data_IF_132533495284
#
_entry.id   IF_132533495284
#
_cell.length_a   1.000
_cell.length_b   1.000
_cell.length_c   1.000
_cell.angle_alpha   90.00
_cell.angle_beta   90.00
_cell.angle_gamma   90.00
#
_symmetry.space_group_name_H-M   'P 1'
#
loop_
_entity.id
_entity.type
_entity.pdbx_description
1 polymer ?
#
# COMPACT_ATOMS: atom_id res chain seq x y z
N UNK A 1 3.47 49.73 21.80
CA UNK A 1 2.30 49.37 21.13
C UNK A 1 2.20 49.15 19.64
N UNK A 2 3.14 49.10 19.27
CA UNK A 2 2.99 49.22 17.62
C UNK A 2 3.03 47.38 17.04
N UNK A 3 3.43 46.38 18.02
CA UNK A 3 3.88 45.40 17.31
C UNK A 3 2.76 44.20 17.94
N UNK A 4 1.67 44.76 18.99
CA UNK A 4 0.46 44.14 19.09
C UNK A 4 -0.80 44.50 17.96
N UNK A 5 -0.68 45.24 16.72
CA UNK A 5 -1.55 45.79 15.73
C UNK A 5 -1.32 44.87 15.11
N UNK A 6 -0.27 44.34 14.41
CA UNK A 6 0.04 44.06 13.47
C UNK A 6 0.21 41.86 13.27
N UNK A 7 0.03 41.34 14.58
CA UNK A 7 -0.26 40.26 14.70
C UNK A 7 -1.75 39.99 14.68
N UNK A 8 -2.86 40.86 14.90
CA UNK A 8 -4.29 41.04 14.58
C UNK A 8 -4.21 40.85 12.99
N UNK A 9 -3.85 41.52 11.96
CA UNK A 9 -3.65 41.30 10.42
C UNK A 9 -3.50 40.25 9.99
N UNK A 10 -2.37 39.71 10.55
CA UNK A 10 -2.13 38.25 9.73
C UNK A 10 -2.95 37.01 10.57
N UNK A 11 -3.52 36.98 11.25
CA UNK A 11 -4.67 36.21 11.93
C UNK A 11 -5.58 36.27 11.32
N UNK A 12 -6.27 37.88 11.04
CA UNK A 12 -7.17 38.15 10.63
C UNK A 12 -7.60 37.61 8.86
N UNK A 13 -6.17 37.49 8.43
CA UNK A 13 -6.09 37.30 7.21
C UNK A 13 -5.91 35.75 6.62
N UNK A 14 -5.54 35.13 7.77
CA UNK A 14 -5.17 33.61 7.72
C UNK A 14 -6.54 33.47 8.34
N UNK A 15 -7.66 33.65 9.12
CA UNK A 15 -9.13 32.92 9.04
C UNK A 15 -9.43 33.53 7.74
N UNK A 16 -9.75 34.52 7.56
CA UNK A 16 -10.38 35.04 5.64
C UNK A 16 -9.68 34.48 4.93
N UNK A 17 -8.92 33.56 4.64
CA UNK A 17 -8.02 32.45 4.45
C UNK A 17 -8.81 31.39 4.02
N UNK A 18 -8.98 30.75 5.42
CA UNK A 18 -10.12 29.66 5.71
C UNK A 18 -11.19 30.27 5.71
N UNK A 19 -11.98 30.68 5.62
CA UNK A 19 -13.20 30.94 5.39
C UNK A 19 -13.67 31.25 3.82
N UNK A 20 -12.84 31.36 3.60
CA UNK A 20 -13.20 31.63 1.71
C UNK A 20 -12.68 30.35 0.92
N UNK A 21 -11.65 29.75 1.88
CA UNK A 21 -11.45 28.04 1.07
C UNK A 21 -12.74 27.40 1.44
N UNK A 22 -13.74 27.53 2.49
CA UNK A 22 -14.85 26.81 2.70
C UNK A 22 -16.25 27.59 1.95
N UNK A 23 -16.06 28.43 1.36
CA UNK A 23 -17.77 28.81 0.82
C UNK A 23 -17.59 28.56 -0.85
N UNK A 24 -16.28 27.62 -1.42
CA UNK A 24 -16.29 27.13 -2.89
C UNK A 24 -16.50 25.35 -2.65
N UNK A 25 -16.66 24.86 -1.77
CA UNK A 25 -17.16 23.41 -1.92
C UNK A 25 -18.60 23.74 -1.93
N UNK A 26 -18.94 23.66 -3.41
CA UNK A 26 -20.23 23.79 -3.54
C UNK A 26 -20.57 22.00 -3.26
N UNK A 27 -21.27 21.92 -2.64
CA UNK A 27 -22.43 20.24 -2.16
C UNK A 27 -22.35 19.75 -3.41
N UNK A 28 -21.70 19.17 -4.16
CA UNK A 28 -21.47 18.10 -4.88
C UNK A 28 -22.46 16.54 -4.11
N UNK A 29 -23.20 16.72 -4.36
CA UNK A 29 -24.51 15.54 -3.55
C UNK A 29 -23.19 14.39 -3.79
N UNK A 30 -23.40 13.50 -2.86
CA UNK A 30 -22.37 12.38 -2.53
C UNK A 30 -22.64 11.47 -3.44
N UNK A 31 -22.49 11.40 -4.66
CA UNK A 31 -22.59 10.10 -5.55
C UNK A 31 -22.40 8.62 -4.73
N UNK A 32 -23.59 7.65 -4.58
CA UNK A 32 -23.08 6.80 -3.33
C UNK A 32 -22.11 5.79 -4.17
N UNK A 33 -21.09 5.71 -3.40
CA UNK A 33 -19.86 4.89 -3.92
C UNK A 33 -19.77 3.61 -4.80
N UNK A 34 -20.95 3.40 -4.66
CA UNK A 34 -21.45 1.85 -5.99
C UNK A 34 -22.24 2.47 -7.04
N UNK A 35 -22.38 3.52 -7.03
CA UNK A 35 -23.72 4.01 -8.39
C UNK A 35 -23.20 3.80 -9.41
N UNK A 36 -21.92 3.99 -9.64
CA UNK A 36 -21.05 4.14 -11.26
C UNK A 36 -20.73 3.29 -11.40
N UNK A 37 -21.02 1.79 -10.48
CA UNK A 37 -21.14 0.44 -11.40
C UNK A 37 -21.93 -0.31 -12.91
N UNK A 38 -22.20 -0.27 -13.70
CA UNK A 38 -23.21 -0.51 -14.01
C UNK A 38 -23.05 -2.03 -14.75
N UNK A 39 -21.81 -2.50 -14.36
CA UNK A 39 -21.67 -3.82 -14.77
C UNK A 39 -20.65 -4.36 -14.18
N UNK A 40 -20.09 -5.50 -14.05
CA UNK A 40 -19.26 -6.31 -13.08
C UNK A 40 -17.78 -6.44 -13.86
N UNK A 41 -18.05 -6.10 -15.43
CA UNK A 41 -16.74 -5.52 -15.92
C UNK A 41 -15.83 -4.35 -15.43
N UNK A 42 -16.78 -3.27 -15.37
CA UNK A 42 -16.35 -1.84 -14.92
C UNK A 42 -15.24 -2.23 -13.18
N UNK A 43 -16.04 -3.43 -12.40
CA UNK A 43 -15.04 -3.40 -11.27
C UNK A 43 -13.32 -3.56 -11.96
N UNK A 44 -13.62 -4.72 -12.73
CA UNK A 44 -12.15 -5.07 -13.02
C UNK A 44 -11.37 -4.35 -13.99
N UNK A 45 -12.06 -3.45 -14.84
CA UNK A 45 -11.32 -2.60 -15.33
C UNK A 45 -10.96 -1.09 -14.69
N UNK A 46 -11.83 -0.78 -13.36
CA UNK A 46 -11.28 0.60 -13.15
C UNK A 46 -10.53 -0.01 -11.67
N UNK A 47 -10.07 -1.41 -11.66
CA UNK A 47 -9.24 -1.97 -10.30
C UNK A 47 -7.85 -1.18 -10.05
N UNK A 48 -7.22 -0.32 -9.33
CA UNK A 48 -5.93 0.18 -9.58
C UNK A 48 -4.99 -0.40 -8.46
N UNK A 49 -3.64 -0.01 -8.41
CA UNK A 49 -3.15 -0.99 -6.96
C UNK A 49 -3.11 -0.36 -6.24
N UNK A 50 -3.61 0.52 -6.13
CA UNK A 50 -3.84 1.52 -4.51
C UNK A 50 -4.63 0.76 -3.74
N UNK A 51 -5.43 -0.51 -4.35
CA UNK A 51 -6.45 -1.53 -3.20
C UNK A 51 -5.22 -2.20 -2.59
N UNK A 52 -4.42 -2.71 -2.88
CA UNK A 52 -3.30 -3.17 -2.28
C UNK A 52 -2.48 -2.63 -0.87
N UNK A 53 -2.78 -1.06 -0.67
CA UNK A 53 -2.29 -0.52 0.84
C UNK A 53 -3.75 -1.04 1.61
N UNK A 54 -4.40 -1.87 1.52
CA UNK A 54 -5.05 -2.04 2.01
C UNK A 54 -4.98 -3.53 3.05
N UNK A 55 -4.04 -4.01 2.06
CA UNK A 55 -3.48 -5.17 2.41
C UNK A 55 -2.26 -5.34 3.45
N UNK A 56 -1.40 -4.20 2.82
CA UNK A 56 -0.31 -3.41 3.49
C UNK A 56 -0.45 -2.88 4.92
N UNK A 57 -1.89 -2.25 4.93
CA UNK A 57 -2.39 -1.55 6.97
C UNK A 57 -2.94 -3.06 7.10
N UNK A 58 -3.74 -3.67 7.02
CA UNK A 58 -4.23 -5.21 7.71
C UNK A 58 -3.10 -6.06 7.65
N UNK A 59 -1.88 -6.06 7.19
CA UNK A 59 -0.64 -6.43 7.25
C UNK A 59 0.27 -6.62 8.52
N UNK A 60 0.42 -5.10 8.50
CA UNK A 60 0.82 -4.46 10.02
C UNK A 60 0.59 -4.81 10.81
N UNK A 61 -1.13 -4.04 11.03
CA UNK A 61 -2.07 -4.10 12.01
C UNK A 61 -2.06 -5.53 12.41
N UNK A 62 -2.12 -6.25 11.54
CA UNK A 62 -2.21 -8.22 12.42
C UNK A 62 -0.46 -8.44 12.95
N UNK A 63 0.47 -8.21 12.72
CA UNK A 63 2.34 -8.54 13.39
C UNK A 63 1.90 -7.31 14.62
N UNK A 64 1.12 -6.49 14.72
CA UNK A 64 1.50 -5.21 15.82
C UNK A 64 0.43 -6.02 17.30
N UNK A 65 -0.25 -6.65 16.40
CA UNK A 65 -1.25 -7.33 17.40
C UNK A 65 -0.76 -8.58 18.08
N UNK A 66 0.59 -9.31 17.24
CA UNK A 66 1.17 -10.30 17.34
C UNK A 66 2.13 -9.96 18.74
N UNK A 67 2.59 -8.84 18.68
CA UNK A 67 3.40 -8.25 19.57
C UNK A 67 2.71 -8.02 20.62
N UNK A 68 1.59 -7.36 20.90
CA UNK A 68 0.82 -7.01 21.93
C UNK A 68 0.15 -8.67 22.95
N UNK A 69 0.22 -10.00 22.19
CA UNK A 69 0.14 -10.74 23.30
C UNK A 69 0.54 -11.04 24.23
N UNK A 70 1.74 -10.35 25.03
CA UNK A 70 2.14 -10.31 26.34
C UNK A 70 1.06 -9.17 27.49
N UNK A 71 0.14 -8.87 26.56
CA UNK A 71 -0.58 -8.14 27.36
C UNK A 71 -2.44 -8.99 27.62
N UNK A 72 -2.22 -9.73 26.74
CA UNK A 72 -3.78 -10.79 26.80
C UNK A 72 -2.87 -11.63 25.46
N UNK A 73 -3.71 -13.06 25.67
CA UNK A 73 -3.26 -13.75 24.56
C UNK A 73 -4.00 -13.53 23.58
N UNK A 74 -5.67 -13.54 23.70
CA UNK A 74 -6.58 -13.30 22.59
C UNK A 74 -5.57 -11.81 21.43
N UNK A 75 -5.22 -11.05 21.43
CA UNK A 75 -4.37 -10.52 20.85
C UNK A 75 -4.15 -10.73 19.56
N UNK A 76 -3.00 -12.48 19.94
CA UNK A 76 -2.73 -13.34 19.02
C UNK A 76 -3.46 -13.43 18.22
N UNK A 77 -4.27 -14.02 18.20
CA UNK A 77 -5.60 -14.91 18.11
C UNK A 77 -6.17 -14.00 16.52
N UNK A 78 -6.52 -12.88 16.68
CA UNK A 78 -6.97 -11.77 16.07
C UNK A 78 -5.81 -11.33 15.25
N UNK A 79 -4.74 -11.23 15.62
CA UNK A 79 -3.69 -10.87 14.64
C UNK A 79 -3.53 -11.95 13.43
N UNK A 80 -3.70 -13.30 13.88
CA UNK A 80 -3.47 -14.76 13.03
C UNK A 80 -4.73 -14.44 12.38
N UNK A 81 -6.40 -13.82 12.64
CA UNK A 81 -7.41 -13.53 12.04
C UNK A 81 -7.22 -13.07 10.99
N UNK A 82 -6.48 -11.52 10.94
CA UNK A 82 -6.12 -11.04 10.42
C UNK A 82 -5.26 -11.01 9.45
N UNK A 83 -4.43 -11.42 9.85
CA UNK A 83 -3.34 -12.29 8.62
C UNK A 83 -3.57 -13.13 7.95
N UNK A 84 -4.96 -14.20 8.04
CA UNK A 84 -5.34 -15.62 7.26
C UNK A 84 -6.39 -14.65 6.12
N UNK A 85 -7.35 -13.14 6.72
CA UNK A 85 -8.07 -11.92 5.75
C UNK A 85 -6.92 -11.74 4.79
N UNK A 86 -6.09 -11.07 4.87
CA UNK A 86 -4.80 -10.35 4.58
C UNK A 86 -4.58 -11.06 3.44
N UNK A 87 -4.58 -12.75 4.01
CA UNK A 87 -3.98 -13.57 2.38
C UNK A 87 -5.28 -13.65 1.28
N UNK A 88 -6.33 -13.60 1.75
CA UNK A 88 -7.50 -13.82 0.99
C UNK A 88 -7.99 -12.29 0.13
N UNK A 89 -7.52 -11.29 0.67
CA UNK A 89 -7.52 -9.97 0.17
C UNK A 89 -6.57 -9.69 -0.72
N UNK A 90 -5.09 -10.23 -0.04
CA UNK A 90 -3.75 -10.11 -1.53
C UNK A 90 -4.30 -11.15 -3.02
N UNK A 91 -5.20 -12.69 -2.45
CA UNK A 91 -5.26 -13.12 -3.31
C UNK A 91 -6.12 -12.65 -4.26
N UNK A 92 -7.31 -12.19 -3.67
CA UNK A 92 -8.68 -11.27 -4.81
C UNK A 92 -8.13 -10.39 -5.37
N UNK A 93 -7.16 -9.45 -4.59
CA UNK A 93 -6.97 -7.95 -5.06
C UNK A 93 -5.85 -8.25 -6.50
N UNK A 94 -5.02 -9.31 -6.39
CA UNK A 94 -3.95 -10.18 -7.28
C UNK A 94 -4.35 -10.38 -8.73
N UNK A 95 -5.82 -11.38 -8.51
CA UNK A 95 -6.37 -11.97 -9.43
C UNK A 95 -7.31 -10.51 -9.82
N UNK A 96 -7.89 -9.91 -9.52
CA UNK A 96 -8.58 -8.70 -10.42
C UNK A 96 -7.56 -7.89 -10.85
N UNK A 97 -6.37 -7.53 -10.10
CA UNK A 97 -5.34 -6.53 -10.62
C UNK A 97 -4.74 -7.68 -11.97
N UNK A 98 -4.67 -9.00 -12.09
CA UNK A 98 -4.13 -10.00 -13.15
C UNK A 98 -5.15 -9.97 -14.88
N UNK A 99 -6.75 -9.90 -14.12
CA UNK A 99 -7.83 -10.02 -14.91
C UNK A 99 -7.55 -8.56 -15.96
N UNK A 100 -7.75 -7.23 -15.08
CA UNK A 100 -7.42 -6.67 -15.64
C UNK A 100 -6.00 -6.34 -16.64
N UNK A 101 -5.20 -6.78 -16.43
CA UNK A 101 -4.09 -7.03 -17.26
C UNK A 101 -4.00 -7.55 -18.53
N UNK A 102 -4.87 -9.04 -18.30
CA UNK A 102 -5.61 -9.93 -19.41
C UNK A 102 -6.26 -8.89 -20.11
N UNK A 103 -7.40 -8.54 -19.39
CA UNK A 103 -9.08 -8.16 -20.06
C UNK A 103 -8.59 -6.61 -20.67
N UNK A 104 -7.84 -6.03 -20.20
CA UNK A 104 -7.85 -4.45 -20.63
C UNK A 104 -6.21 -4.36 -20.48
N UNK A 105 -5.70 -4.23 -21.48
CA UNK A 105 -3.92 -4.38 -21.32
C UNK A 105 -3.74 -2.97 -21.74
N UNK A 106 -4.53 -2.21 -22.52
CA UNK A 106 -4.12 -0.74 -23.07
C UNK A 106 -4.26 0.29 -22.34
N UNK A 107 -5.50 -0.04 -21.41
CA UNK A 107 -6.21 0.90 -20.01
C UNK A 107 -5.27 0.48 -18.84
N UNK A 108 -4.35 -0.66 -18.54
CA UNK A 108 -3.85 -0.90 -17.64
C UNK A 108 -2.06 -0.16 -17.82
N UNK A 109 -1.78 0.14 -18.73
CA UNK A 109 -0.65 0.60 -19.52
C UNK A 109 -0.61 2.32 -19.29
N UNK A 110 -1.82 2.65 -19.42
CA UNK A 110 -1.76 3.94 -19.15
C UNK A 110 -1.47 4.42 -17.65
N UNK A 111 -1.25 3.05 -16.85
CA UNK A 111 -0.80 3.60 -14.93
C UNK A 111 0.49 4.39 -14.98
N UNK A 112 1.40 3.86 -15.97
CA UNK A 112 2.91 4.32 -15.94
C UNK A 112 2.66 5.67 -16.80
N UNK A 113 1.56 6.13 -17.36
CA UNK A 113 1.59 7.79 -17.57
C UNK A 113 1.37 8.54 -16.26
N UNK A 114 0.26 7.86 -15.34
CA UNK A 114 -0.53 8.95 -14.37
C UNK A 114 0.47 9.15 -13.34
N UNK A 115 0.38 10.19 -12.84
CA UNK A 115 1.69 10.78 -11.77
C UNK A 115 1.30 10.27 -10.67
N UNK A 116 0.04 9.98 -9.98
CA UNK A 116 0.30 9.47 -8.54
C UNK A 116 -0.09 7.75 -9.01
N UNK A 117 -0.94 7.59 -9.60
CA UNK A 117 -0.94 5.86 -9.62
C UNK A 117 0.08 5.06 -10.03
N UNK A 118 1.51 5.28 -10.57
CA UNK A 118 2.10 4.51 -11.12
C UNK A 118 2.68 4.41 -9.91
N UNK A 119 2.83 5.48 -9.09
CA UNK A 119 3.54 5.08 -6.90
C UNK A 119 3.35 4.13 -6.70
N UNK A 120 2.06 3.96 -6.92
CA UNK A 120 1.37 2.61 -5.55
C UNK A 120 1.33 1.23 -6.43
N UNK A 121 2.22 1.14 -7.63
CA UNK A 121 2.70 -0.25 -8.06
C UNK A 121 3.61 -1.02 -6.77
N UNK A 122 4.35 0.28 -5.97
CA UNK A 122 5.61 -0.10 -4.62
C UNK A 122 3.94 -0.57 -3.40
N UNK A 123 3.35 -0.44 -3.47
CA UNK A 123 2.26 -1.46 -2.71
C UNK A 123 1.87 -2.26 -2.65
N UNK A 124 1.90 -3.05 -4.16
CA UNK A 124 1.84 -4.65 -4.28
C UNK A 124 3.25 -5.17 -3.56
N UNK A 125 4.48 -5.04 -3.58
CA UNK A 125 5.56 -5.75 -2.72
C UNK A 125 5.41 -5.68 -1.56
N UNK A 126 5.12 -4.59 -1.48
CA UNK A 126 5.34 -4.38 0.65
C UNK A 126 3.91 -4.89 1.08
N UNK A 127 2.77 -4.90 0.25
CA UNK A 127 1.87 -5.93 1.24
C UNK A 127 2.31 -7.55 1.16
N UNK A 128 3.02 -7.97 -0.23
CA UNK A 128 3.17 -9.53 -0.12
C UNK A 128 4.58 -9.68 1.07
N UNK A 129 5.57 -8.49 1.04
CA UNK A 129 6.74 -8.46 2.16
C UNK A 129 5.60 -8.74 3.81
N UNK A 130 4.40 -8.10 3.95
CA UNK A 130 3.36 -8.01 5.46
C UNK A 130 2.92 -9.66 5.43
N UNK A 131 2.69 -10.19 3.96
CA UNK A 131 2.08 -11.96 3.85
C UNK A 131 3.25 -12.58 4.48
N UNK A 132 4.56 -12.35 3.93
CA UNK A 132 5.79 -13.55 4.13
C UNK A 132 6.11 -12.61 5.57
N UNK A 133 6.03 -11.74 6.23
CA UNK A 133 6.47 -12.31 7.61
C UNK A 133 5.15 -12.81 8.36
N UNK A 134 3.97 -12.35 8.15
CA UNK A 134 2.55 -13.24 9.15
C UNK A 134 2.77 -14.61 8.53
N UNK A 135 3.52 -15.08 7.77
CA UNK A 135 3.94 -16.45 7.12
C UNK A 135 4.98 -17.09 8.59
N UNK A 136 5.86 -16.27 8.46
CA UNK A 136 6.96 -16.32 9.43
C UNK A 136 6.19 -16.53 10.90
N UNK A 137 5.52 -15.79 11.32
CA UNK A 137 4.87 -14.94 12.91
C UNK A 137 3.98 -16.25 13.16
N UNK A 138 2.98 -16.23 12.23
CA UNK A 138 1.37 -17.00 12.62
C UNK A 138 1.47 -18.72 11.87
N UNK A 139 1.51 -18.27 10.42
CA UNK A 139 1.94 -19.60 9.39
C UNK A 139 2.89 -20.82 10.12
N UNK A 140 3.81 -20.74 10.76
CA UNK A 140 4.51 -21.42 11.12
C UNK A 140 4.15 -21.64 12.26
N UNK A 141 3.51 -21.42 13.46
CA UNK A 141 2.66 -22.32 14.38
C UNK A 141 1.78 -22.95 13.95
N UNK A 142 0.81 -22.24 13.28
CA UNK A 142 -0.22 -22.67 12.75
C UNK A 142 -0.14 -24.15 11.96
N UNK A 143 0.90 -23.98 10.88
CA UNK A 143 0.74 -25.25 9.73
C UNK A 143 2.05 -25.62 9.75
N UNK A 144 3.07 -25.48 10.60
CA UNK A 144 4.30 -25.95 10.62
C UNK A 144 5.46 -25.58 9.73
N UNK A 145 6.49 -26.40 9.91
CA UNK A 145 7.95 -25.49 9.03
C UNK A 145 8.01 -25.39 7.50
N UNK A 146 7.01 -26.53 6.91
CA UNK A 146 6.59 -26.11 5.41
C UNK A 146 6.24 -24.89 5.18
N UNK A 147 6.35 -23.65 5.68
CA UNK A 147 5.63 -22.47 5.55
C UNK A 147 7.15 -21.69 5.14
N UNK A 148 7.85 -22.22 5.81
CA UNK A 148 9.21 -21.11 5.48
C UNK A 148 9.68 -21.41 3.98
N UNK A 149 9.46 -22.80 3.67
CA UNK A 149 10.13 -22.97 2.07
C UNK A 149 8.84 -21.85 1.38
N UNK A 150 7.78 -21.80 1.46
CA UNK A 150 6.95 -20.46 0.63
C UNK A 150 7.43 -19.74 0.74
N UNK A 151 7.34 -19.06 2.09
CA UNK A 151 7.65 -17.43 2.40
C UNK A 151 9.12 -17.36 1.53
N UNK A 152 10.35 -18.31 1.39
CA UNK A 152 11.52 -18.22 1.23
C UNK A 152 11.31 -17.60 -0.47
N UNK A 153 10.13 -18.65 -1.23
CA UNK A 153 9.93 -18.65 -2.82
C UNK A 153 9.06 -17.28 -2.65
N UNK A 154 8.48 -17.17 -1.78
CA UNK A 154 7.51 -15.60 -1.93
C UNK A 154 8.55 -14.54 -1.83
N UNK A 155 9.36 -14.64 -1.24
CA UNK A 155 10.37 -13.47 -0.81
C UNK A 155 11.46 -13.29 -1.96
N UNK A 156 11.60 -14.18 -2.90
CA UNK A 156 12.66 -14.25 -4.19
C UNK A 156 11.56 -13.32 -4.95
N UNK A 157 9.98 -13.72 -5.04
CA UNK A 157 9.46 -12.99 -6.36
C UNK A 157 9.37 -11.16 -5.77
N UNK A 158 9.02 -11.32 -3.64
CA UNK A 158 8.62 -9.97 -3.64
C UNK A 158 10.47 -9.47 -4.10
N UNK A 159 11.23 -9.80 -3.81
CA UNK A 159 12.47 -8.84 -4.12
C UNK A 159 12.48 -8.63 -6.06
N UNK A 160 12.30 -9.82 -6.70
CA UNK A 160 12.31 -9.39 -8.18
C UNK A 160 11.31 -8.00 -8.30
N UNK A 161 9.76 -7.66 -7.47
CA UNK A 161 9.02 -6.88 -8.43
C UNK A 161 9.43 -5.61 -6.90
N UNK A 162 10.25 -5.50 -6.10
CA UNK A 162 10.26 -4.46 -5.30
C UNK A 162 11.39 -3.92 -6.67
N UNK A 163 12.33 -4.33 -6.82
CA UNK A 163 13.64 -4.52 -7.48
C UNK A 163 13.01 -3.55 -9.09
N UNK A 164 12.38 -4.16 -9.75
CA UNK A 164 11.71 -4.01 -10.49
C UNK A 164 10.69 -2.43 -11.06
N UNK A 165 9.99 -2.18 -9.59
CA UNK A 165 9.17 -1.05 -9.22
C UNK A 165 9.99 -0.26 -9.15
N UNK A 166 11.26 0.02 -8.18
CA UNK A 166 12.44 1.08 -8.08
C UNK A 166 13.09 1.57 -9.32
N UNK A 167 13.16 0.89 -9.93
CA UNK A 167 13.19 1.19 -11.23
C UNK A 167 12.48 1.74 -12.24
N UNK A 168 11.71 0.95 -12.63
CA UNK A 168 10.67 1.46 -13.87
C UNK A 168 9.80 2.74 -13.28
N UNK A 169 9.65 2.88 -12.36
CA UNK A 169 8.25 4.14 -11.53
C UNK A 169 9.11 5.13 -11.81
N UNK A 170 10.43 5.44 -11.37
CA UNK A 170 11.19 6.48 -11.07
C UNK A 170 11.82 6.69 -12.32
N UNK A 171 12.15 5.93 -13.48
CA UNK A 171 12.31 6.27 -15.06
C UNK A 171 11.04 6.72 -15.52
N UNK A 172 9.96 5.75 -15.43
CA UNK A 172 8.54 6.71 -16.40
C UNK A 172 8.57 8.03 -15.27
N UNK A 173 8.83 8.17 -14.16
CA UNK A 173 8.39 9.84 -13.68
C UNK A 173 9.41 10.98 -14.21
N UNK A 174 11.03 10.16 -14.47
CA UNK A 174 11.70 10.99 -15.03
C UNK A 174 11.56 11.47 -16.84
N UNK A 175 10.62 10.18 -17.21
CA UNK A 175 10.86 9.94 -18.91
C UNK A 175 9.77 10.60 -19.63
N UNK A 176 8.04 10.21 -18.59
CA UNK A 176 6.97 10.21 -19.18
C UNK A 176 6.10 11.11 -18.32
N UNK A 177 6.47 11.40 -17.60
CA UNK A 177 5.32 11.84 -16.76
C UNK A 177 5.65 13.85 -16.37
N UNK A 178 4.51 14.66 -16.45
CA UNK A 178 4.91 15.87 -15.69
C UNK A 178 4.67 15.84 -14.33
N UNK A 179 5.78 16.04 -13.42
CA UNK A 179 5.31 16.44 -12.10
C UNK A 179 5.73 17.91 -11.92
N UNK A 180 4.85 18.59 -10.79
CA UNK A 180 5.34 19.88 -9.62
C UNK A 180 5.76 19.65 -8.64
N UNK A 181 6.62 20.34 -8.10
CA UNK A 181 7.08 20.03 -7.03
C UNK A 181 6.03 20.68 -6.13
N UNK A 182 4.73 20.89 -6.37
CA UNK A 182 3.72 21.53 -5.30
C UNK A 182 3.05 20.41 -5.04
N UNK A 183 3.05 19.46 -5.90
CA UNK A 183 2.03 18.12 -5.92
C UNK A 183 3.04 17.04 -4.88
N UNK A 184 4.27 17.27 -4.50
CA UNK A 184 4.99 16.64 -3.93
C UNK A 184 4.40 15.69 -2.46
N UNK A 185 4.38 14.32 -2.59
CA UNK A 185 3.88 14.19 -1.53
C UNK A 185 4.68 13.11 -0.94
N UNK A 186 4.48 12.08 0.40
CA UNK A 186 5.16 11.29 1.16
C UNK A 186 5.15 9.56 -0.27
N UNK A 187 3.79 10.19 -0.54
CA UNK A 187 3.24 8.59 -1.70
C UNK A 187 4.45 8.87 -3.14
N UNK A 188 5.39 9.46 -2.82
CA UNK A 188 6.50 9.25 -4.22
C UNK A 188 7.75 8.76 -3.59
N UNK A 189 8.28 8.03 -2.62
CA UNK A 189 8.53 7.72 -1.87
C UNK A 189 8.76 6.04 -1.61
N UNK A 190 7.11 5.73 -2.29
CA UNK A 190 6.37 3.89 -2.27
C UNK A 190 7.49 3.17 -3.22
N UNK A 191 7.77 3.74 -4.43
CA UNK A 191 8.47 2.57 -4.81
C UNK A 191 9.96 2.15 -4.87
N UNK A 192 10.39 3.30 -4.17
CA UNK A 192 12.31 2.79 -2.85
C UNK A 192 12.02 2.39 -1.67
N UNK A 193 10.89 2.61 -1.19
CA UNK A 193 10.56 2.05 0.19
C UNK A 193 10.07 0.68 0.06
N UNK A 194 9.79 0.31 -0.97
CA UNK A 194 9.27 -1.00 -1.50
C UNK A 194 10.39 -2.28 -1.21
N UNK A 195 11.94 -1.81 -1.85
CA UNK A 195 13.24 -2.32 -1.61
C UNK A 195 13.89 -2.57 -0.04
N UNK A 196 13.44 -1.52 1.05
CA UNK A 196 13.55 -1.39 2.00
C UNK A 196 12.83 -2.63 2.72
N UNK A 197 11.31 -2.86 2.39
CA UNK A 197 10.56 -3.89 3.42
C UNK A 197 10.99 -4.78 2.87
N UNK A 198 11.28 -5.04 1.56
CA UNK A 198 11.69 -6.45 1.22
C UNK A 198 13.09 -7.05 1.47
N UNK A 199 13.81 -6.08 1.79
CA UNK A 199 15.67 -6.04 2.85
C UNK A 199 15.01 -6.71 4.16
N UNK A 200 14.17 -6.03 4.41
CA UNK A 200 13.65 -6.43 6.00
C UNK A 200 13.13 -7.36 6.36
N UNK A 201 12.12 -7.83 5.38
CA UNK A 201 11.31 -8.99 5.62
C UNK A 201 12.07 -10.27 4.90
N UNK A 202 13.54 -10.10 4.06
CA UNK A 202 14.57 -10.96 3.86
C UNK A 202 15.57 -11.66 5.76
N UNK A 203 15.50 -10.27 6.55
CA UNK A 203 16.40 -10.52 7.75
C UNK A 203 15.44 -11.45 8.65
N UNK A 204 13.91 -11.22 8.19
CA UNK A 204 13.25 -12.06 9.54
C UNK A 204 13.15 -13.07 8.85
N UNK A 205 13.19 -13.59 7.30
CA UNK A 205 13.26 -14.54 6.77
C UNK A 205 14.48 -15.62 6.96
N UNK A 206 15.59 -14.94 7.11
CA UNK A 206 17.05 -15.36 7.36
C UNK A 206 17.06 -16.26 8.90
N UNK A 207 16.09 -15.89 9.86
CA UNK A 207 16.57 -16.09 11.31
C UNK A 207 15.67 -17.18 11.83
N UNK A 208 15.10 -18.07 10.68
CA UNK A 208 14.27 -19.11 10.40
C UNK A 208 14.90 -19.95 9.00
N UNK A 209 15.16 -19.98 8.64
CA UNK A 209 15.92 -20.64 7.67
C UNK A 209 17.53 -21.77 8.14
N UNK A 210 17.41 -22.79 8.16
CA UNK A 210 18.54 -23.58 8.83
C UNK A 210 19.86 -23.19 8.22
N UNK A 211 20.36 -22.70 9.27
CA UNK A 211 22.05 -22.88 9.14
C UNK A 211 22.65 -23.38 8.00
N UNK A 212 23.08 -22.91 6.99
CA UNK A 212 24.03 -23.52 5.63
C UNK A 212 25.19 -24.22 7.01
N UNK A 213 25.92 -25.58 6.32
CA UNK A 213 27.20 -25.90 7.28
C UNK A 213 28.60 -25.09 6.53
#
# INVERSE_FOLDING_TARGET
MILKIQNNQFFLFLMRSMIKGTSQVGRRPMKKPFYQLPQWHDLIRQFTPNWFTVCMGTGIVSMVLAELQGLHAWFWQLGAGLWQLNLILFALFSALYGLRWVLYPQEAKQIFQHSSMSLFLGTIPMALATLINGSLKFGLVLYGTAVVGIAEWLWYIDVGLALLVAFVVPFCMFSCQRHQLQNMTAVWLLPIVACEVAAASGAVLLAHLPASP
#
